data_IF_933182276796
#
_entry.id   IF_933182276796
#
_cell.length_a   1.000
_cell.length_b   1.000
_cell.length_c   1.000
_cell.angle_alpha   90.00
_cell.angle_beta   90.00
_cell.angle_gamma   90.00
#
_symmetry.space_group_name_H-M   'P 1'
#
loop_
_entity.id
_entity.type
_entity.pdbx_description
1 polymer ?
#
# COMPACT_ATOMS: atom_id res chain seq x y z
N UNK A 1 -9.86 -20.01 -21.80
CA UNK A 1 -9.69 -18.68 -21.47
C UNK A 1 -8.98 -18.14 -22.57
N UNK A 2 -9.92 -17.22 -23.51
CA UNK A 2 -9.04 -16.15 -24.47
C UNK A 2 -7.94 -15.00 -24.09
N UNK A 3 -6.77 -15.04 -24.63
CA UNK A 3 -6.17 -13.99 -24.17
C UNK A 3 -6.54 -12.51 -24.64
N UNK A 4 -6.33 -11.54 -24.01
CA UNK A 4 -6.69 -10.15 -24.77
C UNK A 4 -6.14 -10.19 -26.03
N UNK A 5 -7.14 -9.59 -26.50
CA UNK A 5 -6.72 -9.00 -28.02
C UNK A 5 -6.40 -7.93 -27.97
N UNK A 6 -4.88 -7.49 -28.28
CA UNK A 6 -4.36 -5.89 -27.94
C UNK A 6 -4.87 -4.61 -28.30
N UNK A 7 -5.28 -4.89 -29.83
CA UNK A 7 -5.83 -4.18 -30.78
C UNK A 7 -7.44 -3.65 -30.15
N UNK A 8 -8.16 -4.38 -29.21
CA UNK A 8 -9.69 -4.41 -29.02
C UNK A 8 -9.47 -4.16 -27.88
N UNK A 9 -8.24 -3.64 -27.02
CA UNK A 9 -8.35 -3.05 -25.51
C UNK A 9 -8.89 -2.02 -25.49
N UNK A 10 -10.18 -1.87 -24.62
CA UNK A 10 -11.38 -0.87 -24.51
C UNK A 10 -12.49 -1.07 -25.22
N UNK A 11 -12.55 -1.75 -26.39
CA UNK A 11 -13.90 -1.63 -27.43
C UNK A 11 -15.12 -2.13 -25.88
N UNK A 12 -14.59 -2.88 -25.17
CA UNK A 12 -16.66 -2.87 -24.42
C UNK A 12 -16.84 -2.15 -23.70
N UNK A 13 -15.42 -1.57 -22.73
CA UNK A 13 -15.58 -0.06 -22.29
C UNK A 13 -16.19 0.84 -23.19
N UNK A 14 -15.98 1.23 -24.25
CA UNK A 14 -16.43 1.80 -25.20
C UNK A 14 -18.22 2.42 -25.51
N UNK A 15 -17.82 0.53 -26.13
CA UNK A 15 -19.92 0.18 -25.75
C UNK A 15 -20.36 0.37 -24.79
N UNK A 16 -20.16 -0.19 -23.14
CA UNK A 16 -20.77 0.19 -21.98
C UNK A 16 -21.33 2.11 -22.51
N UNK A 17 -19.92 2.58 -22.21
CA UNK A 17 -19.98 3.70 -22.40
C UNK A 17 -21.33 4.76 -22.96
N UNK A 18 -20.75 4.36 -24.39
CA UNK A 18 -22.26 4.77 -25.31
C UNK A 18 -23.73 4.00 -24.88
N UNK A 19 -23.51 2.99 -24.85
CA UNK A 19 -25.36 2.22 -24.21
C UNK A 19 -25.63 3.35 -23.11
N UNK A 20 -25.06 3.76 -22.08
CA UNK A 20 -25.22 4.55 -21.12
C UNK A 20 -25.41 6.18 -21.47
N UNK A 21 -24.56 6.61 -21.90
CA UNK A 21 -25.11 7.68 -22.64
C UNK A 21 -26.22 7.55 -23.48
N UNK A 22 -26.62 6.54 -24.56
CA UNK A 22 -27.84 6.73 -25.02
C UNK A 22 -29.18 6.23 -23.83
N UNK A 23 -28.98 5.50 -23.07
CA UNK A 23 -30.44 5.93 -21.69
C UNK A 23 -30.29 7.35 -21.24
N UNK A 24 -29.58 8.27 -21.34
CA UNK A 24 -29.83 9.96 -21.10
C UNK A 24 -28.82 10.00 -19.98
N UNK A 25 -27.84 9.41 -19.47
CA UNK A 25 -26.80 9.52 -18.54
C UNK A 25 -26.01 10.55 -18.93
N UNK A 26 -25.42 10.86 -17.74
CA UNK A 26 -23.95 11.70 -18.14
C UNK A 26 -23.10 11.01 -17.37
N UNK A 27 -22.34 10.99 -17.62
CA UNK A 27 -20.76 10.23 -16.98
C UNK A 27 -19.90 10.83 -16.99
N UNK A 28 -18.78 10.84 -16.07
CA UNK A 28 -17.62 11.07 -15.69
C UNK A 28 -16.82 10.40 -14.89
N UNK A 29 -15.53 10.01 -15.08
CA UNK A 29 -14.59 9.33 -14.07
C UNK A 29 -12.91 9.79 -13.81
N UNK A 30 -12.92 9.46 -13.02
CA UNK A 30 -11.64 10.32 -12.12
C UNK A 30 -10.63 8.73 -11.40
N UNK A 31 -9.38 8.54 -11.67
CA UNK A 31 -9.13 8.06 -10.84
C UNK A 31 -8.68 8.38 -9.66
N UNK A 32 -9.26 7.83 -8.28
CA UNK A 32 -8.45 8.45 -7.17
C UNK A 32 -7.54 7.42 -6.35
N UNK A 33 -6.71 8.16 -5.43
CA UNK A 33 -5.97 7.39 -4.43
C UNK A 33 -6.36 8.07 -2.41
N UNK A 34 -6.81 6.44 -2.29
CA UNK A 34 -7.10 6.65 -0.96
C UNK A 34 -6.13 7.60 0.21
N UNK A 35 -4.60 7.96 -0.05
CA UNK A 35 -4.37 8.56 0.54
C UNK A 35 -4.71 9.84 0.57
N UNK A 36 -4.96 10.62 -1.04
CA UNK A 36 -5.91 11.62 -0.78
C UNK A 36 -6.57 12.20 -0.34
N UNK A 37 -7.45 11.38 0.48
CA UNK A 37 -8.73 11.13 1.48
C UNK A 37 -8.48 11.03 2.80
N UNK A 38 -7.47 11.05 3.03
CA UNK A 38 -6.85 10.59 4.57
C UNK A 38 -6.73 8.89 4.98
N UNK A 39 -7.28 8.19 4.05
CA UNK A 39 -6.55 6.54 4.46
C UNK A 39 -5.19 6.50 4.22
N UNK A 40 -4.72 5.58 5.40
CA UNK A 40 -3.19 5.24 5.37
C UNK A 40 -2.74 3.71 4.31
N UNK A 41 -3.25 4.13 3.34
CA UNK A 41 -2.70 3.61 1.90
C UNK A 41 -2.80 4.41 0.84
N UNK A 42 -1.86 4.08 -0.09
CA UNK A 42 -1.74 4.32 -1.60
C UNK A 42 -2.63 3.98 -2.74
N UNK A 43 -3.94 3.05 -2.22
CA UNK A 43 -4.80 2.40 -2.92
C UNK A 43 -5.43 3.35 -4.02
N UNK A 44 -5.09 3.02 -4.92
CA UNK A 44 -5.68 3.89 -6.36
C UNK A 44 -6.67 2.75 -6.82
N UNK A 45 -7.89 3.56 -7.13
CA UNK A 45 -9.30 2.76 -8.11
C UNK A 45 -9.43 3.97 -9.16
N UNK A 46 -9.59 3.53 -9.99
CA UNK A 46 -10.69 3.96 -10.86
C UNK A 46 -12.03 3.88 -10.48
N UNK A 47 -12.69 5.02 -10.18
CA UNK A 47 -14.59 5.36 -10.70
C UNK A 47 -14.98 6.22 -11.30
N UNK A 48 -15.90 5.44 -11.82
CA UNK A 48 -17.17 6.30 -12.64
C UNK A 48 -18.77 6.76 -12.10
N UNK A 49 -18.82 7.72 -12.80
CA UNK A 49 -19.91 8.38 -11.81
C UNK A 49 -21.53 8.44 -13.42
N UNK A 50 -22.19 7.84 -13.04
CA UNK A 50 -23.40 8.30 -13.94
C UNK A 50 -24.70 8.99 -13.35
N UNK A 51 -24.96 9.81 -13.59
CA UNK A 51 -26.21 10.27 -13.22
C UNK A 51 -27.34 10.96 -14.90
N UNK A 52 -28.54 10.48 -14.03
CA UNK A 52 -29.91 10.94 -14.96
C UNK A 52 -30.58 12.29 -14.21
N UNK A 53 -30.62 12.58 -13.13
CA UNK A 53 -31.25 13.20 -12.51
C UNK A 53 -30.81 15.07 -12.92
N UNK A 54 -30.06 15.60 -14.23
CA UNK A 54 -29.95 16.73 -14.72
C UNK A 54 -29.04 17.34 -13.47
N UNK A 55 -28.55 16.61 -12.38
CA UNK A 55 -27.93 17.08 -11.80
C UNK A 55 -25.92 16.89 -12.06
N UNK A 56 -25.26 18.23 -12.06
CA UNK A 56 -23.95 18.07 -12.33
C UNK A 56 -23.22 16.76 -11.13
N UNK A 57 -22.27 16.10 -11.74
CA UNK A 57 -21.32 15.17 -11.21
C UNK A 57 -20.37 16.02 -10.48
N UNK A 58 -20.63 15.88 -8.89
CA UNK A 58 -19.35 16.23 -8.14
C UNK A 58 -18.23 15.03 -7.71
N UNK A 59 -16.90 15.85 -7.73
CA UNK A 59 -15.71 14.84 -6.77
C UNK A 59 -15.51 15.61 -5.56
N UNK A 60 -15.27 14.67 -4.46
CA UNK A 60 -14.42 15.00 -3.29
C UNK A 60 -13.33 15.91 -3.70
N UNK A 61 -13.06 16.79 -3.01
CA UNK A 61 -11.74 17.40 -3.00
C UNK A 61 -10.88 16.68 -2.06
N UNK A 62 -9.47 16.93 -2.74
CA UNK A 62 -8.37 15.95 -1.46
C UNK A 62 -8.23 16.31 -0.15
N UNK A 63 -8.26 16.03 0.37
CA UNK A 63 -7.66 16.93 1.98
C UNK A 63 -6.44 16.19 2.62
N UNK A 64 -5.80 15.77 1.98
CA UNK A 64 -4.40 15.19 2.40
C UNK A 64 -3.93 15.11 0.55
N UNK A 65 -2.32 15.23 1.50
CA UNK A 65 -1.21 15.28 0.10
C UNK A 65 -0.04 14.74 0.28
N UNK A 66 0.98 13.92 -0.40
CA UNK A 66 2.40 13.49 -0.28
C UNK A 66 3.18 14.81 -0.06
N UNK A 67 3.05 15.74 -0.81
CA UNK A 67 4.04 17.00 -1.00
C UNK A 67 3.16 18.26 0.09
N UNK A 68 4.06 18.93 0.28
CA UNK A 68 3.80 20.31 1.24
C UNK A 68 2.78 21.00 0.14
N UNK A 69 1.52 20.88 0.04
CA UNK A 69 0.56 22.02 -0.60
C UNK A 69 -0.55 22.34 -0.14
N UNK A 70 0.03 22.74 1.15
CA UNK A 70 -1.11 23.49 2.60
C UNK A 70 -2.50 22.21 2.70
N UNK A 71 -2.51 20.83 2.27
CA UNK A 71 -3.37 19.84 2.87
C UNK A 71 -2.50 19.36 3.49
N UNK A 72 -3.29 18.36 4.03
CA UNK A 72 -2.26 17.80 5.49
C UNK A 72 -1.55 16.85 5.06
N UNK A 73 -0.60 16.09 5.44
CA UNK A 73 0.23 14.79 4.81
C UNK A 73 -0.51 13.80 5.20
N UNK A 74 -0.45 13.08 3.88
CA UNK A 74 -0.60 11.35 4.06
C UNK A 74 -0.62 10.83 5.17
N UNK A 75 -1.16 10.11 5.75
CA UNK A 75 -0.98 9.16 6.98
C UNK A 75 -0.28 8.25 7.01
N UNK A 76 0.75 8.11 8.08
CA UNK A 76 1.54 7.08 8.09
C UNK A 76 0.50 5.64 8.80
N UNK A 77 0.91 4.44 7.60
CA UNK A 77 0.34 3.70 8.20
C UNK A 77 0.75 3.05 9.77
N UNK A 78 2.04 2.97 10.35
CA UNK A 78 2.47 2.89 11.44
C UNK A 78 1.51 3.40 12.28
N UNK A 79 0.72 4.37 12.24
CA UNK A 79 -0.37 4.72 13.70
C UNK A 79 -1.48 4.09 13.86
N UNK A 80 -1.69 3.02 12.45
CA UNK A 80 -2.81 2.33 12.40
C UNK A 80 -2.63 0.52 12.64
N UNK A 81 -1.35 0.20 13.64
CA UNK A 81 -0.68 -0.90 13.77
C UNK A 81 -1.35 -0.91 14.94
N UNK A 82 -1.68 -2.10 15.56
CA UNK A 82 -1.80 -2.60 16.86
C UNK A 82 -0.66 -3.43 17.37
N UNK A 83 0.34 -2.07 17.60
CA UNK A 83 1.75 -2.48 18.31
C UNK A 83 1.45 -2.99 19.94
N UNK A 84 0.10 -3.97 20.55
CA UNK A 84 0.32 -4.94 21.74
C UNK A 84 0.51 -5.83 21.69
N UNK A 85 0.95 -6.58 20.09
CA UNK A 85 1.34 -7.83 19.59
C UNK A 85 2.57 -7.37 19.11
N UNK A 86 3.63 -7.78 19.45
CA UNK A 86 5.29 -7.37 18.63
C UNK A 86 5.28 -8.98 17.92
N UNK A 87 4.43 -9.88 17.50
CA UNK A 87 4.62 -10.75 17.07
C UNK A 87 5.67 -11.98 18.28
N UNK A 88 5.89 -13.29 17.53
CA UNK A 88 7.02 -14.08 17.73
C UNK A 88 8.15 -14.19 17.04
N UNK A 89 9.63 -14.25 18.28
CA UNK A 89 10.85 -13.95 17.45
C UNK A 89 11.00 -15.16 16.81
N UNK A 90 11.53 -14.35 15.82
CA UNK A 90 11.89 -15.33 14.15
C UNK A 90 12.89 -16.65 14.95
N UNK A 91 13.81 -16.30 15.94
CA UNK A 91 14.83 -17.40 16.92
C UNK A 91 14.04 -17.81 17.38
N UNK A 92 14.96 -19.34 18.23
CA UNK A 92 14.81 -20.46 18.52
C UNK A 92 12.89 -21.02 18.29
N UNK A 93 12.97 -20.90 17.14
CA UNK A 93 11.58 -21.63 16.58
C UNK A 93 11.66 -23.27 16.20
N UNK A 94 10.98 -24.06 16.90
CA UNK A 94 10.82 -25.35 15.98
C UNK A 94 10.78 -25.96 14.82
N UNK A 95 10.70 -25.21 13.47
CA UNK A 95 10.56 -24.86 12.32
C UNK A 95 11.55 -23.98 11.90
N UNK A 96 12.40 -23.63 11.36
CA UNK A 96 13.37 -22.29 11.00
C UNK A 96 12.43 -21.98 9.63
N UNK A 97 12.29 -20.33 9.74
CA UNK A 97 12.06 -19.57 8.31
C UNK A 97 12.35 -20.41 7.35
N UNK A 98 12.11 -19.88 6.08
CA UNK A 98 12.84 -20.38 4.75
C UNK A 98 13.75 -19.54 4.49
N UNK A 99 14.90 -20.06 3.72
CA UNK A 99 16.07 -19.08 3.61
C UNK A 99 15.64 -17.57 2.70
N UNK A 100 14.92 -17.94 2.08
CA UNK A 100 14.11 -16.65 1.12
C UNK A 100 13.80 -15.43 2.08
N UNK A 101 13.21 -16.23 3.67
CA UNK A 101 12.09 -15.50 4.03
C UNK A 101 13.25 -14.34 4.87
N UNK A 102 14.17 -15.58 5.34
CA UNK A 102 15.57 -14.67 6.36
C UNK A 102 16.12 -13.92 5.25
N UNK A 103 16.60 -14.05 4.25
CA UNK A 103 16.83 -13.50 3.28
C UNK A 103 16.71 -11.86 3.01
N UNK A 104 15.53 -12.42 2.82
CA UNK A 104 13.93 -10.69 2.92
C UNK A 104 14.39 -9.85 4.09
N UNK A 105 13.84 -10.56 5.23
CA UNK A 105 14.59 -10.13 6.57
C UNK A 105 15.46 -9.22 6.77
N UNK A 106 16.69 -9.98 6.93
CA UNK A 106 18.03 -9.28 6.88
C UNK A 106 18.06 -8.21 5.58
N UNK A 107 17.97 -7.98 4.69
CA UNK A 107 18.09 -6.89 3.48
C UNK A 107 17.05 -5.82 3.99
N UNK A 108 15.99 -6.09 4.49
CA UNK A 108 14.90 -5.14 4.71
C UNK A 108 15.27 -4.31 6.26
N UNK A 109 16.22 -5.52 7.24
CA UNK A 109 16.98 -4.93 8.25
C UNK A 109 17.70 -3.82 7.80
N UNK A 110 18.72 -4.36 7.00
CA UNK A 110 19.63 -3.20 6.24
C UNK A 110 18.69 -2.09 5.72
N UNK A 111 18.23 -1.95 4.90
CA UNK A 111 17.53 -1.07 3.96
C UNK A 111 17.01 0.14 5.18
N UNK A 112 15.98 -0.93 5.60
CA UNK A 112 14.84 0.22 6.49
C UNK A 112 15.06 0.36 7.75
N UNK A 113 16.21 0.43 8.40
CA UNK A 113 16.72 0.36 10.08
C UNK A 113 18.05 1.04 9.37
N UNK A 114 18.85 0.31 9.37
CA UNK A 114 20.79 0.60 9.35
C UNK A 114 20.83 1.99 8.32
N UNK A 115 20.54 1.38 6.75
CA UNK A 115 20.64 2.33 6.00
C UNK A 115 19.66 3.77 5.77
N UNK A 116 18.39 3.56 6.52
CA UNK A 116 17.73 4.45 6.86
C UNK A 116 17.86 5.95 6.96
N UNK A 117 17.93 7.14 6.35
CA UNK A 117 17.87 8.06 7.50
C UNK A 117 17.12 8.27 8.60
N UNK A 118 15.59 7.76 8.38
CA UNK A 118 14.84 8.11 9.05
C UNK A 118 13.97 6.40 10.10
N UNK A 119 14.50 5.80 10.47
CA UNK A 119 13.68 4.35 10.44
C UNK A 119 12.58 4.66 11.63
N UNK A 120 11.23 3.90 11.45
CA UNK A 120 10.65 3.97 12.04
C UNK A 120 10.65 3.27 13.55
N UNK A 121 10.01 4.19 14.47
CA UNK A 121 10.42 3.80 15.89
C UNK A 121 9.23 3.48 16.48
N UNK A 122 9.00 2.07 16.70
CA UNK A 122 7.69 1.89 17.53
C UNK A 122 7.54 2.95 18.80
N UNK A 123 6.15 3.70 18.96
CA UNK A 123 6.20 4.60 19.96
C UNK A 123 5.74 3.66 21.24
N UNK A 124 6.78 4.03 22.45
CA UNK A 124 6.16 3.48 23.66
C UNK A 124 7.35 1.87 23.92
N UNK A 125 7.68 1.65 22.69
CA UNK A 125 8.59 0.02 22.69
C UNK A 125 10.55 0.44 22.39
N UNK A 126 10.78 -0.33 22.79
CA UNK A 126 12.67 0.16 22.43
C UNK A 126 12.44 -1.01 20.70
N UNK A 127 11.98 -0.62 20.36
CA UNK A 127 11.73 -1.72 18.59
C UNK A 127 11.65 -0.73 17.81
N UNK A 128 12.46 -1.19 16.72
CA UNK A 128 12.56 -0.43 14.96
C UNK A 128 11.66 -0.62 14.22
N UNK A 129 10.49 -1.17 13.32
CA UNK A 129 9.87 -1.76 12.53
C UNK A 129 9.61 -1.43 11.11
N UNK A 130 9.31 -2.21 10.17
CA UNK A 130 9.26 -1.90 8.61
C UNK A 130 8.23 -3.01 8.28
N UNK A 131 8.12 -3.33 7.01
CA UNK A 131 6.47 -4.58 6.52
C UNK A 131 7.77 -4.42 5.42
N UNK A 132 7.82 -6.22 5.20
CA UNK A 132 8.20 -6.84 4.11
C UNK A 132 7.25 -7.02 3.36
N UNK A 133 7.19 -7.35 2.00
CA UNK A 133 6.60 -7.96 0.99
C UNK A 133 7.00 -9.47 0.72
N UNK A 134 5.94 -10.11 0.49
CA UNK A 134 6.30 -11.61 0.26
C UNK A 134 5.64 -11.59 -1.21
N UNK A 135 6.37 -12.08 -1.95
CA UNK A 135 5.99 -12.46 -3.72
C UNK A 135 6.94 -11.33 -4.33
N UNK A 136 7.65 -11.72 -5.58
CA UNK A 136 7.79 -10.73 -6.60
C UNK A 136 8.72 -10.09 -6.51
N UNK A 137 10.28 -10.62 -5.60
CA UNK A 137 11.29 -10.12 -5.93
C UNK A 137 11.47 -10.47 -7.58
N UNK A 138 12.52 -9.50 -7.79
CA UNK A 138 12.89 -9.51 -9.64
C UNK A 138 14.15 -9.34 -9.23
N UNK A 139 14.78 -9.37 -8.35
CA UNK A 139 16.61 -9.20 -8.08
C UNK A 139 16.41 -9.67 -7.12
N UNK A 140 18.47 -10.48 -6.84
CA UNK A 140 19.12 -10.85 -5.88
C UNK A 140 19.78 -9.60 -4.98
N UNK A 141 18.84 -9.61 -3.59
CA UNK A 141 19.34 -8.45 -2.73
C UNK A 141 18.47 -7.39 -2.78
N UNK A 142 17.45 -6.85 -3.67
CA UNK A 142 16.24 -6.65 -3.42
C UNK A 142 15.10 -6.74 -2.33
N UNK A 143 15.05 -6.32 -1.05
CA UNK A 143 14.12 -6.69 -0.27
C UNK A 143 13.20 -5.86 -0.77
N UNK A 144 12.00 -6.54 -1.37
CA UNK A 144 10.01 -5.49 -1.33
C UNK A 144 9.79 -5.24 0.23
N UNK A 145 9.81 -3.96 0.22
CA UNK A 145 8.65 -3.72 1.30
C UNK A 145 9.07 -1.90 1.15
N UNK A 146 8.45 -1.23 3.06
CA UNK A 146 8.30 -0.15 3.17
C UNK A 146 8.35 0.50 4.89
N UNK A 147 8.88 1.33 4.52
CA UNK A 147 8.79 2.48 5.75
C UNK A 147 7.29 1.97 6.62
N UNK A 148 7.12 2.44 7.88
CA UNK A 148 5.79 2.70 8.00
C UNK A 148 5.44 3.85 8.44
N UNK A 149 5.95 5.39 8.09
CA UNK A 149 6.40 6.31 7.86
C UNK A 149 5.69 7.07 6.69
N UNK A 150 4.76 5.77 5.78
CA UNK A 150 4.48 5.99 4.67
C UNK A 150 2.94 5.34 4.70
N UNK A 151 2.06 5.62 3.63
CA UNK A 151 1.23 4.62 3.74
C UNK A 151 1.14 3.60 3.58
N UNK A 152 0.13 2.54 3.49
CA UNK A 152 0.86 1.09 3.30
C UNK A 152 0.27 1.11 1.58
N UNK A 153 0.77 0.69 0.59
CA UNK A 153 0.45 -0.22 -0.78
C UNK A 153 -0.57 -0.89 -0.84
N UNK A 154 -1.39 -0.94 -1.77
CA UNK A 154 -2.61 -1.95 -2.17
C UNK A 154 -2.52 -2.95 -1.14
N UNK A 155 -3.06 -3.37 -0.36
CA UNK A 155 -3.90 -4.36 0.31
C UNK A 155 -4.64 -5.37 -0.24
N UNK A 156 -4.25 -6.64 -1.22
CA UNK A 156 -4.78 -7.73 -1.53
C UNK A 156 -5.48 -8.59 -0.87
N UNK A 157 -6.33 -9.66 -1.21
CA UNK A 157 -6.91 -10.81 -0.26
C UNK A 157 -5.86 -11.88 -0.34
N UNK A 158 -4.74 -11.77 -0.82
CA UNK A 158 -3.70 -12.57 -0.69
C UNK A 158 -2.92 -12.30 0.69
N UNK A 159 -2.30 -13.22 1.71
CA UNK A 159 -1.22 -12.41 2.52
C UNK A 159 0.11 -12.32 1.72
N UNK A 160 0.22 -10.88 1.48
CA UNK A 160 1.57 -10.40 1.03
C UNK A 160 2.14 -9.70 1.80
N UNK A 161 2.02 -9.05 3.39
CA UNK A 161 3.10 -8.52 3.89
C UNK A 161 3.28 -8.88 4.61
N UNK A 162 4.47 -8.66 5.56
CA UNK A 162 4.79 -9.07 6.96
C UNK A 162 5.35 -7.87 7.84
N UNK A 163 4.83 -7.67 8.72
CA UNK A 163 5.33 -6.79 9.92
C UNK A 163 7.04 -7.26 10.76
N UNK A 164 7.79 -6.60 10.36
CA UNK A 164 9.20 -6.99 10.98
C UNK A 164 9.14 -5.87 12.38
N UNK A 165 9.49 -6.43 12.96
CA UNK A 165 10.02 -5.35 14.73
C UNK A 165 11.86 -5.72 14.63
N UNK A 166 12.46 -4.99 14.96
CA UNK A 166 13.63 -5.42 15.49
C UNK A 166 13.79 -4.58 16.52
N UNK A 167 14.36 -4.81 17.99
CA UNK A 167 14.65 -4.97 18.92
C UNK A 167 16.67 -4.66 19.29
N UNK A 168 16.51 -3.48 19.80
CA UNK A 168 17.96 -2.87 19.96
C UNK A 168 18.36 -3.24 21.25
N UNK A 169 19.11 -4.34 21.99
CA UNK A 169 19.87 -4.70 22.77
C UNK A 169 21.09 -4.19 22.96
N UNK A 170 21.41 -3.04 23.88
CA UNK A 170 22.69 -2.75 24.39
C UNK A 170 23.33 -3.83 25.34
N UNK A 171 24.31 -4.13 25.10
CA UNK A 171 25.39 -5.06 25.84
C UNK A 171 26.25 -4.03 26.76
N UNK A 172 26.12 -4.19 28.04
CA UNK A 172 27.73 -3.66 28.80
C UNK A 172 28.43 -5.04 29.15
#
# INVERSE_FOLDING_TARGET
KGYPIPERKGEDYQKFIRSMKALGYIFDCRELVAADYGAPTTRKRWYAVFRRDGKEIRWPEPTHSRENTGLQRWKECGDYIDWSDLGTSIFGRKKSLAEATQKRIANGIKKYIIDAPEPYIVKNKDALAFIIQYHGETRDGESRGQLLTEPIKTIDTSNRYGLVTAFITKYY
#
